data_IF_180876825906
#
_entry.id   IF_180876825906
#
_cell.length_a   1.000
_cell.length_b   1.000
_cell.length_c   1.000
_cell.angle_alpha   90.00
_cell.angle_beta   90.00
_cell.angle_gamma   90.00
#
_symmetry.space_group_name_H-M   'P 1'
#
loop_
_entity.id
_entity.type
_entity.pdbx_description
1 polymer ?
#
# COMPACT_ATOMS: atom_id res chain seq x y z
N UNK A 1 10.34 -12.38 0.51
CA UNK A 1 9.07 -11.93 -0.04
C UNK A 1 8.49 -10.74 0.78
N UNK A 2 8.11 -10.17 0.61
CA UNK A 2 7.74 -9.26 1.98
C UNK A 2 6.01 -8.90 1.48
N UNK A 3 5.84 -9.53 3.15
CA UNK A 3 4.29 -9.39 2.98
C UNK A 3 3.84 -7.73 3.49
N UNK A 4 3.07 -6.91 2.60
CA UNK A 4 2.56 -5.61 3.17
C UNK A 4 1.56 -5.22 3.25
N UNK A 5 1.01 -4.54 4.40
CA UNK A 5 0.19 -4.45 5.27
C UNK A 5 -0.21 -3.05 4.19
N UNK A 6 -2.13 -3.26 4.16
CA UNK A 6 -2.69 -1.98 3.24
C UNK A 6 -2.40 -0.33 3.55
N UNK A 7 -2.79 -0.36 5.29
CA UNK A 7 -2.21 0.88 5.66
C UNK A 7 -0.88 1.48 5.89
N UNK A 8 -0.12 0.66 5.69
CA UNK A 8 1.72 1.14 5.90
C UNK A 8 1.96 1.24 4.05
N UNK A 9 1.14 0.64 3.02
CA UNK A 9 1.36 0.52 1.20
C UNK A 9 0.31 2.20 1.44
N UNK A 10 -0.55 2.55 2.01
CA UNK A 10 -1.77 3.67 1.69
C UNK A 10 -0.25 4.53 2.00
N UNK A 11 -0.03 5.01 2.79
CA UNK A 11 1.09 6.07 3.32
C UNK A 11 2.41 5.88 2.92
N UNK A 12 2.66 5.11 2.64
CA UNK A 12 3.65 5.41 1.50
C UNK A 12 3.77 6.04 0.43
N UNK A 13 2.34 5.63 -0.42
CA UNK A 13 2.43 6.21 -1.27
C UNK A 13 1.65 7.92 -1.42
N UNK A 14 0.96 8.46 -0.92
CA UNK A 14 0.67 9.67 0.05
C UNK A 14 1.73 10.69 0.54
N UNK A 15 2.82 9.97 1.13
CA UNK A 15 4.19 10.87 1.91
C UNK A 15 4.70 10.97 0.82
N UNK A 16 5.19 12.58 0.57
CA UNK A 16 5.67 13.32 -0.11
C UNK A 16 7.13 13.34 0.56
N UNK A 17 7.52 13.39 1.80
CA UNK A 17 8.57 13.59 1.97
C UNK A 17 9.36 12.92 2.26
N UNK A 18 10.69 12.41 3.11
CA UNK A 18 12.01 11.71 3.34
C UNK A 18 11.59 10.65 3.56
N UNK A 19 10.64 10.23 4.36
CA UNK A 19 10.40 9.07 4.98
C UNK A 19 9.81 8.24 4.08
N UNK A 20 8.32 8.84 3.15
CA UNK A 20 7.76 8.29 2.33
C UNK A 20 8.78 7.68 0.89
N UNK A 21 9.42 8.23 0.90
CA UNK A 21 10.67 8.42 -0.29
C UNK A 21 11.18 6.61 0.19
N UNK A 22 12.12 7.14 1.46
CA UNK A 22 12.75 5.49 1.87
C UNK A 22 12.04 4.27 1.71
N UNK A 23 10.31 4.65 2.10
CA UNK A 23 9.47 3.54 2.30
C UNK A 23 9.24 2.91 0.81
N UNK A 24 9.40 3.96 -0.10
CA UNK A 24 9.45 3.54 -1.73
C UNK A 24 10.31 2.61 -2.27
N UNK A 25 11.54 3.12 -2.07
CA UNK A 25 13.09 2.98 -2.14
C UNK A 25 12.98 1.13 -1.68
N UNK A 26 12.51 0.97 -0.60
CA UNK A 26 12.84 -0.14 -0.05
C UNK A 26 11.78 -1.37 -0.59
N UNK A 27 11.14 -0.57 -1.24
CA UNK A 27 9.42 -1.73 -1.81
C UNK A 27 10.05 -1.82 -3.21
N UNK A 28 11.11 -1.25 -3.88
CA UNK A 28 11.05 -1.45 -5.26
C UNK A 28 11.86 -2.57 -5.39
N UNK A 29 12.95 -2.73 -4.28
CA UNK A 29 13.74 -4.25 -4.70
C UNK A 29 13.16 -5.09 -3.66
N UNK A 30 11.86 -5.14 -3.42
CA UNK A 30 11.18 -6.46 -3.23
C UNK A 30 10.55 -7.15 -3.77
N UNK A 31 10.21 -8.72 -3.48
CA UNK A 31 8.74 -8.93 -4.46
C UNK A 31 7.72 -8.77 -2.93
N UNK A 32 6.68 -8.49 -3.72
CA UNK A 32 6.04 -7.94 -2.55
C UNK A 32 4.16 -8.98 -2.92
N UNK A 33 4.04 -9.16 -1.59
CA UNK A 33 2.43 -9.58 -1.00
C UNK A 33 1.52 -9.01 -0.54
N UNK A 34 0.28 -9.15 -0.88
CA UNK A 34 -0.64 -8.70 -0.25
C UNK A 34 -1.40 -9.02 -0.14
N UNK A 35 -2.65 -9.05 0.44
CA UNK A 35 -4.26 -9.42 0.77
C UNK A 35 -5.26 -9.05 -0.37
N UNK A 36 -5.68 -9.95 -1.35
CA UNK A 36 -6.37 -10.02 -2.30
C UNK A 36 -7.16 -8.45 -2.07
N UNK A 37 -7.86 -8.17 -1.14
CA UNK A 37 -8.78 -6.77 -0.77
C UNK A 37 -7.70 -5.63 -0.59
N UNK A 38 -6.26 -5.73 -1.12
CA UNK A 38 -5.58 -4.55 -0.75
C UNK A 38 -5.62 -3.11 -1.30
N UNK A 39 -5.83 -3.73 -2.47
CA UNK A 39 -6.67 -2.28 -3.05
C UNK A 39 -7.59 -1.31 -2.41
N UNK A 40 -8.24 -2.50 -1.77
CA UNK A 40 -9.95 -1.76 -1.52
C UNK A 40 -9.30 -1.09 -0.49
N UNK A 41 -8.90 -1.40 0.31
CA UNK A 41 -8.62 -1.04 1.99
C UNK A 41 -7.56 0.31 1.82
N UNK A 42 -6.49 0.08 0.96
CA UNK A 42 -6.11 1.26 0.58
C UNK A 42 -7.17 2.67 0.23
N UNK A 43 -7.61 2.54 -0.67
CA UNK A 43 -8.80 3.41 -1.62
C UNK A 43 -9.38 3.60 0.14
N UNK A 44 -10.01 2.99 1.08
CA UNK A 44 -10.55 3.45 2.16
C UNK A 44 -9.53 4.35 2.99
N UNK A 45 -8.76 3.87 3.13
CA UNK A 45 -7.69 4.79 4.02
C UNK A 45 -7.92 6.62 3.48
N UNK A 46 -7.54 6.21 1.86
CA UNK A 46 -7.28 7.26 1.38
C UNK A 46 -8.79 8.12 1.21
N UNK A 47 -10.20 7.67 1.27
CA UNK A 47 -11.12 8.27 1.11
C UNK A 47 -11.55 9.17 2.32
N UNK A 48 -11.07 8.24 3.57
CA UNK A 48 -11.00 8.92 5.21
C UNK A 48 -9.90 10.13 5.17
N UNK A 49 -8.64 9.58 4.89
CA UNK A 49 -8.36 11.02 4.85
C UNK A 49 -8.64 12.63 3.58
N UNK A 50 -9.17 12.00 2.65
CA UNK A 50 -9.71 13.06 1.87
C UNK A 50 -10.75 13.81 2.74
N UNK A 51 -11.85 12.86 3.50
CA UNK A 51 -12.95 13.57 3.92
C UNK A 51 -12.26 14.62 5.00
N UNK A 52 -11.36 14.27 5.89
CA UNK A 52 -10.97 15.22 6.83
C UNK A 52 -10.02 16.02 6.51
N UNK A 53 -9.69 16.36 4.65
CA UNK A 53 -9.09 17.41 4.34
C UNK A 53 -7.60 17.10 4.58
N UNK A 54 -7.32 16.36 4.72
CA UNK A 54 -5.32 15.43 4.69
C UNK A 54 -5.03 15.02 3.68
N UNK A 55 -5.66 14.92 2.50
CA UNK A 55 -5.56 14.60 1.42
C UNK A 55 -6.17 15.13 0.32
N UNK A 56 -5.02 16.10 -0.88
CA UNK A 56 -5.48 16.63 -1.55
C UNK A 56 -5.79 15.57 -2.84
N UNK A 57 -7.07 15.74 -3.38
CA UNK A 57 -7.60 15.15 -4.82
C UNK A 57 -6.15 14.47 -6.15
N UNK A 58 -5.47 15.72 -5.93
CA UNK A 58 -4.27 15.55 -7.31
C UNK A 58 -3.43 14.22 -6.38
N UNK A 59 -3.36 14.53 -5.46
CA UNK A 59 -2.22 13.48 -4.73
C UNK A 59 -3.00 12.04 -4.62
N UNK A 60 -3.95 12.29 -3.99
CA UNK A 60 -4.87 10.91 -4.26
C UNK A 60 -4.56 10.33 -5.68
N UNK A 61 -4.63 11.20 -6.54
CA UNK A 61 -4.50 10.76 -8.10
C UNK A 61 -3.32 10.68 -8.62
N UNK A 62 -2.56 10.47 -8.15
CA UNK A 62 -1.06 10.28 -8.16
C UNK A 62 -0.70 8.81 -7.45
N UNK A 63 -1.14 8.79 -6.04
CA UNK A 63 -1.02 7.79 -5.96
C UNK A 63 -1.64 6.20 -6.27
N UNK A 64 -2.86 6.82 -6.65
CA UNK A 64 -3.22 5.96 -7.62
C UNK A 64 -2.39 4.88 -8.29
N UNK A 65 -2.07 5.96 -8.99
CA UNK A 65 -1.06 5.62 -10.67
C UNK A 65 0.02 4.71 -10.29
N UNK A 66 0.21 5.25 -8.95
CA UNK A 66 1.69 4.65 -8.28
C UNK A 66 1.12 3.02 -8.08
N UNK A 67 0.24 2.77 -7.28
CA UNK A 67 -0.63 1.53 -6.97
C UNK A 67 -0.69 0.79 -7.94
N UNK A 68 -1.08 1.03 -8.82
CA UNK A 68 -1.57 0.57 -9.88
C UNK A 68 -0.44 -0.30 -11.17
N UNK A 69 0.81 0.87 -10.48
CA UNK A 69 2.46 0.72 -11.26
C UNK A 69 3.42 -0.37 -10.04
N UNK A 70 2.64 -0.50 -9.23
CA UNK A 70 3.77 -1.39 -8.41
C UNK A 70 3.23 -2.67 -8.25
N UNK A 71 4.34 -3.57 -8.94
CA UNK A 71 4.27 -5.36 -8.99
C UNK A 71 3.80 -5.88 -7.36
N UNK A 72 2.52 -5.95 -7.07
CA UNK A 72 2.50 -6.42 -5.61
C UNK A 72 1.52 -7.88 -6.57
N UNK A 73 2.04 -9.20 -5.68
CA UNK A 73 1.01 -10.35 -5.49
C UNK A 73 0.47 -9.88 -4.89
N UNK A 74 -1.02 -10.05 -5.11
CA UNK A 74 -2.44 -10.33 -4.34
C UNK A 74 -2.97 -11.96 -4.22
N UNK A 75 -2.52 -12.18 -3.32
CA UNK A 75 -2.80 -13.31 -3.01
C UNK A 75 -4.16 -13.32 -1.39
N UNK A 76 -5.04 -15.03 -1.65
CA UNK A 76 -5.80 -15.32 -0.82
C UNK A 76 -5.75 -14.48 0.79
N UNK A 77 -6.51 -14.56 1.93
CA UNK A 77 -6.44 -14.22 2.97
C UNK A 77 -5.62 -15.65 3.52
N UNK A 78 -6.15 -16.47 3.69
CA UNK A 78 -5.77 -18.15 3.95
C UNK A 78 -4.52 -18.27 3.54
N UNK A 79 -4.26 -18.42 2.34
CA UNK A 79 -2.79 -18.32 2.09
C UNK A 79 -1.41 -17.54 2.83
N UNK A 80 -2.04 -16.06 3.16
CA UNK A 80 -1.15 -15.30 3.99
C UNK A 80 -1.37 -15.87 5.35
N UNK A 81 -1.93 -16.11 5.95
CA UNK A 81 -2.22 -16.43 7.46
C UNK A 81 -1.28 -17.72 7.42
N UNK A 82 -1.56 -18.43 6.63
CA UNK A 82 -0.60 -19.93 6.41
C UNK A 82 0.64 -19.35 6.56
N UNK A 83 1.21 -18.15 5.67
CA UNK A 83 2.61 -17.98 5.71
C UNK A 83 2.98 -17.18 7.08
N UNK A 84 2.32 -16.16 7.28
CA UNK A 84 2.35 -15.42 8.74
C UNK A 84 2.29 -16.87 10.02
N UNK A 85 1.69 -17.22 10.01
CA UNK A 85 1.85 -18.24 11.03
C UNK A 85 2.80 -19.27 10.91
N UNK A 86 3.89 -19.38 10.05
CA UNK A 86 5.08 -19.56 10.08
C UNK A 86 6.36 -18.94 10.89
N UNK A 87 6.34 -18.14 11.49
CA UNK A 87 7.35 -17.13 11.38
C UNK A 87 6.80 -16.82 12.79
#
# INVERSE_FOLDING_TARGET
MLVIDASVLAVALIDGGPDGDRVRDRLRGEALAAPSLVDLEVLSVWRGLARGGLLEARRADLALADLQAIPIQRVDHTALLGRCGTT
#
